data_IF_792693978289
#
_entry.id   IF_792693978289
#
_cell.length_a   1.000
_cell.length_b   1.000
_cell.length_c   1.000
_cell.angle_alpha   90.00
_cell.angle_beta   90.00
_cell.angle_gamma   90.00
#
_symmetry.space_group_name_H-M   'P 1'
#
loop_
_entity.id
_entity.type
_entity.pdbx_description
1 polymer ?
#
# COMPACT_ATOMS: atom_id res chain seq x y z
N UNK A 1 16.84 -10.95 39.65
CA UNK A 1 15.47 -10.78 38.73
C UNK A 1 14.39 -9.74 39.40
N UNK A 2 14.16 -8.74 39.10
CA UNK A 2 13.84 -7.66 39.53
C UNK A 2 12.20 -8.07 39.27
N UNK A 3 11.66 -7.23 40.61
CA UNK A 3 10.32 -7.47 41.18
C UNK A 3 9.31 -7.12 40.32
N UNK A 4 9.40 -6.22 39.24
CA UNK A 4 8.74 -5.24 38.32
C UNK A 4 8.49 -6.23 37.18
N UNK A 5 9.69 -7.53 37.16
CA UNK A 5 9.52 -8.44 35.10
C UNK A 5 8.38 -9.35 35.36
N UNK A 6 8.09 -9.84 36.95
CA UNK A 6 7.47 -10.83 37.23
C UNK A 6 5.52 -10.56 37.03
N UNK A 7 5.41 -9.11 37.65
CA UNK A 7 4.06 -8.45 37.31
C UNK A 7 4.24 -7.86 36.07
N UNK A 8 5.08 -7.79 35.26
CA UNK A 8 4.51 -7.64 33.77
C UNK A 8 4.11 -8.75 32.90
N UNK A 9 4.98 -10.03 33.67
CA UNK A 9 4.33 -11.29 32.91
C UNK A 9 3.25 -11.56 33.22
N UNK A 10 2.88 -11.44 34.51
CA UNK A 10 1.22 -11.35 34.74
C UNK A 10 0.38 -10.41 34.03
N UNK A 11 0.49 -8.91 33.81
CA UNK A 11 -0.02 -8.38 33.46
C UNK A 11 -0.22 -8.77 31.57
N UNK A 12 1.20 -8.86 31.17
CA UNK A 12 0.66 -9.41 29.61
C UNK A 12 -0.32 -10.81 29.74
N UNK A 13 -0.13 -11.80 30.45
CA UNK A 13 -1.20 -13.35 30.94
C UNK A 13 -2.50 -12.40 30.23
N UNK A 14 -3.19 -11.50 31.41
CA UNK A 14 -4.17 -11.09 31.85
C UNK A 14 -4.30 -10.22 29.95
N UNK A 15 -3.76 -9.30 29.52
CA UNK A 15 -3.52 -8.92 28.62
C UNK A 15 -4.36 -9.29 27.38
N UNK A 16 -3.47 -10.79 27.19
CA UNK A 16 -3.86 -11.80 26.19
C UNK A 16 -4.59 -12.24 26.43
N UNK A 17 -5.41 -12.69 27.58
CA UNK A 17 -6.91 -13.51 27.71
C UNK A 17 -8.27 -12.10 26.71
N UNK A 18 -7.98 -10.60 27.41
CA UNK A 18 -8.51 -9.93 26.78
C UNK A 18 -8.89 -9.77 25.29
N UNK A 19 -7.30 -9.47 24.94
CA UNK A 19 -7.37 -8.78 23.55
C UNK A 19 -7.24 -10.33 22.19
N UNK A 20 -7.50 -11.04 22.74
CA UNK A 20 -6.98 -12.27 22.05
C UNK A 20 -5.53 -12.59 21.58
N UNK A 21 -5.74 -14.09 21.04
CA UNK A 21 -3.77 -14.54 21.05
C UNK A 21 -3.48 -13.75 19.88
N UNK A 22 -3.94 -13.78 18.57
CA UNK A 22 -3.50 -12.72 17.30
C UNK A 22 -3.08 -11.49 17.35
N UNK A 23 -4.08 -10.74 17.97
CA UNK A 23 -3.67 -9.31 18.69
C UNK A 23 -2.46 -9.21 19.73
N UNK A 24 -2.45 -10.19 20.56
CA UNK A 24 -1.58 -10.24 21.67
C UNK A 24 0.12 -10.31 20.87
N UNK A 25 -0.41 -11.61 19.91
CA UNK A 25 1.18 -11.97 19.15
C UNK A 25 2.02 -10.64 18.33
N UNK A 26 0.66 -9.93 17.43
CA UNK A 26 1.23 -9.11 16.90
C UNK A 26 1.75 -7.41 17.42
N UNK A 27 0.98 -7.52 18.33
CA UNK A 27 1.06 -6.11 19.28
C UNK A 27 1.53 -6.19 20.52
N UNK A 28 1.47 -7.03 21.14
CA UNK A 28 2.03 -6.69 22.86
C UNK A 28 3.26 -7.80 22.57
N UNK A 29 3.37 -8.73 22.31
CA UNK A 29 4.47 -9.88 22.05
C UNK A 29 5.87 -9.30 22.02
N UNK A 30 5.99 -8.50 21.01
CA UNK A 30 7.28 -8.12 21.05
C UNK A 30 7.57 -6.69 21.91
N UNK A 31 6.83 -6.00 22.69
CA UNK A 31 7.60 -5.19 24.05
C UNK A 31 8.03 -5.96 25.15
N UNK A 32 9.00 -5.23 25.44
CA UNK A 32 9.58 -5.69 26.72
C UNK A 32 9.89 -4.36 27.81
N UNK A 33 9.43 -5.11 29.19
CA UNK A 33 9.67 -4.45 30.31
C UNK A 33 11.38 -3.41 29.91
N UNK A 34 11.23 -2.13 30.20
CA UNK A 34 13.07 -1.37 30.30
C UNK A 34 13.13 -1.56 31.71
N UNK A 35 12.31 -0.48 32.55
CA UNK A 35 12.32 -0.41 34.17
C UNK A 35 11.42 -0.16 34.62
N UNK A 36 11.04 -0.20 35.49
CA UNK A 36 10.02 0.39 36.43
C UNK A 36 10.61 1.13 37.85
N UNK A 37 10.18 2.54 37.67
CA UNK A 37 11.31 3.29 38.85
C UNK A 37 10.34 4.64 39.14
N UNK A 38 10.16 4.85 40.40
CA UNK A 38 9.36 5.93 40.91
C UNK A 38 7.83 6.22 40.46
N UNK A 39 7.29 5.20 40.81
CA UNK A 39 5.79 4.65 40.20
C UNK A 39 5.15 4.86 38.42
N UNK A 40 6.63 4.86 37.72
CA UNK A 40 6.78 4.80 36.30
C UNK A 40 7.10 3.48 35.78
N UNK A 41 6.42 2.69 35.29
CA UNK A 41 6.39 1.60 34.32
C UNK A 41 6.98 1.88 32.96
N UNK A 42 8.15 1.60 32.02
CA UNK A 42 8.49 2.03 31.12
C UNK A 42 8.82 0.91 29.86
N UNK A 43 8.30 0.47 28.75
CA UNK A 43 8.00 -0.68 28.33
C UNK A 43 8.68 0.03 26.91
N UNK A 44 9.54 -0.83 26.86
CA UNK A 44 10.53 -0.54 24.84
C UNK A 44 10.21 -1.36 24.02
N UNK A 45 9.33 -0.86 22.64
CA UNK A 45 8.79 -0.99 21.68
C UNK A 45 10.01 -1.50 20.61
N UNK A 46 9.96 -2.53 19.79
CA UNK A 46 11.28 -2.65 18.81
C UNK A 46 11.33 -1.62 17.77
N UNK A 47 10.06 -1.16 17.50
CA UNK A 47 9.79 0.29 16.40
C UNK A 47 9.17 1.26 16.76
N UNK A 48 9.07 2.59 16.26
CA UNK A 48 8.63 3.88 16.41
C UNK A 48 6.99 3.65 16.40
N UNK A 49 6.49 2.51 15.44
CA UNK A 49 5.37 2.23 14.69
C UNK A 49 4.79 1.75 16.11
N UNK A 50 5.47 0.90 16.67
CA UNK A 50 4.58 -0.15 17.54
C UNK A 50 5.03 0.31 18.74
N UNK A 51 5.71 1.68 19.18
CA UNK A 51 5.60 2.33 20.14
C UNK A 51 4.16 3.06 20.20
N UNK A 52 4.21 3.76 19.12
CA UNK A 52 2.75 4.79 19.18
C UNK A 52 1.40 4.07 19.01
N UNK A 53 1.48 2.80 18.57
CA UNK A 53 0.60 1.85 18.29
C UNK A 53 -0.21 1.59 19.60
N UNK A 54 0.98 1.09 20.48
CA UNK A 54 0.95 0.57 21.81
C UNK A 54 0.28 1.92 23.04
N UNK A 55 1.03 2.29 22.45
CA UNK A 55 1.07 3.92 23.24
C UNK A 55 -0.77 4.51 23.33
N UNK A 56 -1.42 4.67 21.83
CA UNK A 56 -2.46 4.98 21.78
C UNK A 56 -3.42 4.16 22.19
N UNK A 57 -3.59 2.48 22.10
CA UNK A 57 -4.67 1.71 21.54
C UNK A 57 -4.46 0.46 22.94
N UNK A 58 -3.76 0.80 23.67
CA UNK A 58 -3.52 -0.38 24.75
C UNK A 58 -2.63 0.41 26.08
N UNK A 59 -1.97 1.55 25.99
CA UNK A 59 -1.30 2.82 27.48
C UNK A 59 -2.25 2.50 28.49
N UNK A 60 -3.59 2.61 28.23
CA UNK A 60 -4.71 3.03 29.29
C UNK A 60 -4.93 1.49 29.98
N UNK A 61 -4.81 0.73 28.96
CA UNK A 61 -5.74 -0.59 29.39
C UNK A 61 -4.66 -1.24 30.06
N UNK A 62 -3.21 -1.14 29.62
CA UNK A 62 -2.17 -1.94 30.39
C UNK A 62 -1.74 -1.56 31.95
N UNK A 63 -2.23 -0.09 32.21
CA UNK A 63 -1.97 0.97 32.96
C UNK A 63 -2.51 0.45 34.38
N UNK A 64 -4.12 0.08 33.51
CA UNK A 64 -5.50 -0.29 34.56
C UNK A 64 -5.16 -1.74 35.04
N UNK A 65 -4.67 -2.76 34.59
CA UNK A 65 -4.18 -4.00 34.93
C UNK A 65 -2.93 -3.60 35.80
N UNK A 66 -2.01 -3.34 35.42
CA UNK A 66 -0.60 -2.99 36.28
C UNK A 66 -0.73 -2.57 37.97
N UNK A 67 -1.79 -1.83 37.74
CA UNK A 67 -2.55 -1.00 39.37
C UNK A 67 -3.22 -1.79 39.73
N UNK A 68 -4.09 -2.86 39.12
CA UNK A 68 -4.43 -3.91 39.80
C UNK A 68 -3.33 -5.07 40.63
N UNK A 69 -2.28 -5.19 39.94
CA UNK A 69 -1.16 -6.03 40.57
C UNK A 69 -0.15 -5.32 41.76
N UNK A 70 0.07 -3.80 41.29
CA UNK A 70 0.92 -2.93 42.20
C UNK A 70 0.35 -1.73 42.26
N UNK A 71 -0.25 -1.37 43.02
CA UNK A 71 -1.00 0.08 43.54
C UNK A 71 0.26 1.18 43.21
N UNK A 72 1.80 0.87 43.48
CA UNK A 72 2.81 1.58 43.60
C UNK A 72 2.90 2.93 41.90
N UNK A 73 2.84 1.60 40.70
CA UNK A 73 2.73 1.99 39.49
C UNK A 73 1.50 3.13 38.96
N UNK A 74 1.74 4.95 38.41
CA UNK A 74 0.56 5.64 38.69
C UNK A 74 1.03 6.06 37.15
N UNK A 75 1.72 5.55 36.17
CA UNK A 75 1.94 5.73 34.69
C UNK A 75 3.01 5.08 34.30
N UNK A 76 2.64 4.54 32.78
CA UNK A 76 2.79 4.03 31.49
C UNK A 76 3.62 4.92 30.68
N UNK A 77 4.77 4.82 30.26
CA UNK A 77 5.07 5.13 29.03
C UNK A 77 5.85 4.10 28.31
N UNK A 78 5.74 4.05 26.59
CA UNK A 78 6.76 3.16 25.89
C UNK A 78 7.37 4.06 25.25
N UNK A 79 8.58 3.07 24.89
CA UNK A 79 9.52 4.10 24.34
C UNK A 79 9.94 3.14 23.38
N UNK A 80 10.93 3.50 22.46
CA UNK A 80 11.72 3.03 21.37
C UNK A 80 12.95 1.99 21.96
N UNK A 81 13.27 0.99 22.44
CA UNK A 81 13.98 0.16 22.76
C UNK A 81 14.95 -0.31 21.41
N UNK A 82 16.52 0.10 21.60
CA UNK A 82 17.60 -0.05 20.95
C UNK A 82 17.90 -1.78 21.32
N UNK A 83 18.38 -2.85 20.12
CA UNK A 83 18.90 -3.72 20.57
C UNK A 83 20.13 -4.25 20.93
N UNK A 84 20.87 -3.06 21.52
CA UNK A 84 22.03 -3.29 21.95
C UNK A 84 22.14 -2.98 23.57
N UNK A 85 21.24 -3.20 24.02
CA UNK A 85 21.30 -2.81 25.97
C UNK A 85 20.80 -4.56 26.32
N UNK A 86 20.88 -5.49 25.85
CA UNK A 86 20.56 -6.76 26.60
C UNK A 86 21.60 -7.58 26.97
N UNK A 87 22.79 -6.59 26.40
CA UNK A 87 24.05 -7.28 27.33
C UNK A 87 24.59 -6.45 27.82
N UNK A 88 24.95 -6.72 29.57
CA UNK A 88 25.86 -5.99 30.47
C UNK A 88 24.91 -5.18 31.48
N UNK A 89 25.11 -5.22 32.64
CA UNK A 89 24.99 -5.17 33.95
C UNK A 89 26.19 -4.40 34.26
N UNK A 90 25.88 -3.40 35.38
CA UNK A 90 26.68 -2.06 36.10
C UNK A 90 27.18 -1.45 35.10
N UNK A 91 27.14 -0.21 35.80
CA UNK A 91 27.42 0.85 36.38
C UNK A 91 26.78 2.18 36.67
N UNK A 92 26.53 1.96 38.23
CA UNK A 92 26.40 3.71 38.78
C UNK A 92 27.02 4.43 39.20
N UNK A 93 26.39 5.98 38.73
CA UNK A 93 27.52 7.16 39.91
C UNK A 93 26.22 8.12 40.31
N UNK A 94 26.91 7.50 41.59
CA UNK A 94 26.13 7.87 42.45
C UNK A 94 25.94 9.61 42.62
N UNK A 95 25.06 10.54 43.94
CA UNK A 95 24.63 11.67 43.75
C UNK A 95 25.60 13.33 44.39
N UNK A 96 25.60 13.66 43.67
CA UNK A 96 26.28 15.34 44.72
C UNK A 96 25.69 16.07 43.35
N UNK A 97 24.86 17.02 42.92
CA UNK A 97 25.34 18.47 43.60
C UNK A 97 23.40 19.14 43.18
N UNK A 98 23.27 20.28 44.30
CA UNK A 98 22.92 20.77 44.54
C UNK A 98 22.33 22.17 43.51
N UNK A 99 21.79 22.43 42.76
CA UNK A 99 21.12 24.22 41.99
C UNK A 99 20.37 23.66 42.03
N UNK A 100 19.42 24.72 42.72
CA UNK A 100 18.16 25.74 42.92
C UNK A 100 17.51 26.46 41.93
N UNK A 101 17.43 26.29 40.76
CA UNK A 101 17.03 27.19 39.22
C UNK A 101 15.65 26.54 39.19
N UNK A 102 14.57 27.85 38.84
CA UNK A 102 12.92 27.02 38.32
C UNK A 102 13.44 26.66 36.44
N UNK A 103 12.18 25.88 36.00
CA UNK A 103 12.40 25.03 35.23
C UNK A 103 12.09 25.91 33.50
N UNK A 104 13.11 26.09 33.26
CA UNK A 104 13.01 27.32 31.68
C UNK A 104 13.24 26.12 30.69
N UNK A 105 12.57 26.31 29.88
CA UNK A 105 12.20 25.67 29.05
C UNK A 105 13.56 24.92 28.15
N UNK A 106 13.60 23.22 27.75
CA UNK A 106 14.82 22.53 27.22
C UNK A 106 15.21 23.16 26.12
N UNK A 107 16.75 24.20 26.24
CA UNK A 107 17.87 24.17 24.98
C UNK A 107 18.22 22.94 24.26
N UNK A 108 17.58 22.37 23.38
CA UNK A 108 18.02 21.60 22.88
C UNK A 108 19.33 21.90 21.97
N UNK A 109 20.83 21.93 22.76
CA UNK A 109 22.08 22.19 22.14
C UNK A 109 22.53 20.98 21.98
N UNK A 110 22.36 20.28 21.35
CA UNK A 110 22.71 18.63 20.88
C UNK A 110 23.38 18.93 19.76
N UNK A 111 24.69 18.10 19.36
CA UNK A 111 24.74 18.16 17.87
C UNK A 111 23.71 17.37 17.07
N UNK A 112 23.43 18.19 16.10
CA UNK A 112 22.05 18.33 14.83
C UNK A 112 22.95 16.81 14.32
N UNK A 113 21.90 15.10 14.82
CA UNK A 113 22.45 14.13 13.48
C UNK A 113 22.34 14.25 12.02
N UNK A 114 23.36 14.25 11.32
CA UNK A 114 23.74 14.69 10.36
C UNK A 114 22.56 14.13 9.39
N UNK A 115 22.24 14.77 8.29
CA UNK A 115 20.33 14.27 7.56
C UNK A 115 21.44 13.14 6.78
N UNK A 116 20.55 12.25 7.03
CA UNK A 116 21.49 10.69 6.60
C UNK A 116 20.97 10.55 4.98
N UNK A 117 21.02 11.69 4.65
CA UNK A 117 20.58 11.25 2.74
C UNK A 117 21.90 11.95 2.14
N UNK A 118 23.00 11.79 2.69
CA UNK A 118 24.40 11.87 1.83
C UNK A 118 24.76 10.29 1.44
N UNK A 119 25.12 9.66 2.39
CA UNK A 119 25.47 8.38 2.20
C UNK A 119 25.41 7.42 0.83
N UNK A 120 25.98 7.23 -0.10
CA UNK A 120 25.43 6.30 -1.22
C UNK A 120 25.68 4.91 -0.96
N UNK A 121 25.73 4.47 -0.28
CA UNK A 121 25.61 3.66 0.62
C UNK A 121 24.36 3.12 1.36
N UNK A 122 23.55 3.88 1.86
CA UNK A 122 22.13 4.09 2.16
C UNK A 122 20.87 4.17 1.81
N UNK A 123 20.91 5.15 0.11
CA UNK A 123 20.69 4.69 -0.63
C UNK A 123 20.24 3.49 -1.60
N UNK A 124 21.74 3.26 -1.68
CA UNK A 124 21.83 1.93 -2.04
C UNK A 124 20.79 0.55 -1.71
N UNK A 125 20.61 0.37 -0.01
CA UNK A 125 19.77 -0.20 0.82
C UNK A 125 18.61 0.02 0.21
N UNK A 126 18.25 1.27 -0.18
CA UNK A 126 16.31 1.15 -0.69
C UNK A 126 15.95 1.42 -1.91
N UNK A 127 17.05 0.38 -2.54
CA UNK A 127 17.39 0.52 -3.88
C UNK A 127 17.00 -1.27 -4.31
N UNK A 128 15.89 -2.10 -4.73
CA UNK A 128 15.72 -3.47 -5.46
C UNK A 128 17.01 -3.96 -6.01
N UNK A 129 17.74 -4.68 -6.04
CA UNK A 129 18.38 -4.86 -6.96
C UNK A 129 18.06 -6.13 -7.95
N UNK A 130 16.33 -6.53 -7.65
CA UNK A 130 15.83 -7.22 -8.72
C UNK A 130 14.70 -6.58 -9.44
N UNK A 131 15.02 -5.20 -9.67
CA UNK A 131 14.38 -4.19 -10.20
C UNK A 131 14.83 -3.29 -11.18
N UNK A 132 15.27 -4.03 -12.18
CA UNK A 132 16.23 -3.38 -13.37
C UNK A 132 15.41 -4.12 -14.41
N UNK A 133 16.03 -3.27 -15.80
CA UNK A 133 15.31 -2.98 -16.97
C UNK A 133 14.99 -4.30 -17.24
N UNK A 134 16.28 -5.46 -17.60
CA UNK A 134 16.23 -6.57 -17.80
C UNK A 134 15.14 -7.53 -17.10
N UNK A 135 14.70 -7.59 -16.22
CA UNK A 135 13.41 -8.43 -15.44
C UNK A 135 12.16 -7.54 -15.30
N UNK A 136 11.93 -6.66 -16.40
CA UNK A 136 10.91 -5.93 -16.51
C UNK A 136 10.16 -6.68 -18.05
N UNK A 137 9.11 -7.00 -17.65
CA UNK A 137 8.21 -7.53 -19.10
C UNK A 137 7.63 -6.59 -19.76
N UNK A 138 7.88 -6.26 -20.76
CA UNK A 138 7.08 -5.46 -21.97
C UNK A 138 6.11 -6.08 -22.85
N UNK A 139 5.13 -5.09 -22.66
CA UNK A 139 3.50 -5.37 -23.16
C UNK A 139 3.00 -4.42 -23.55
N UNK A 140 1.56 -4.25 -24.55
CA UNK A 140 1.16 -2.98 -24.61
C UNK A 140 0.85 -1.96 -23.56
N UNK A 141 -0.02 -2.89 -22.56
CA UNK A 141 -0.24 -2.33 -21.39
C UNK A 141 1.23 -0.97 -21.16
N UNK A 142 2.38 -1.35 -21.08
CA UNK A 142 3.10 -0.76 -20.25
C UNK A 142 4.36 -0.39 -20.70
N UNK A 143 4.20 -0.67 -22.05
CA UNK A 143 5.44 -0.47 -23.50
C UNK A 143 5.92 0.96 -23.35
N UNK A 144 4.73 2.10 -23.49
CA UNK A 144 5.14 3.92 -23.62
C UNK A 144 5.76 3.63 -21.98
N UNK A 145 5.32 3.11 -21.00
CA UNK A 145 5.78 3.95 -19.61
C UNK A 145 7.53 3.16 -19.61
N UNK A 146 8.05 1.89 -20.38
CA UNK A 146 8.88 1.36 -20.41
C UNK A 146 10.20 2.34 -21.14
N UNK A 147 9.55 2.54 -22.05
CA UNK A 147 10.28 3.27 -23.22
C UNK A 147 10.84 4.18 -22.75
N UNK A 148 10.11 5.08 -22.29
CA UNK A 148 9.82 6.48 -21.71
C UNK A 148 11.12 6.36 -20.52
N UNK A 149 10.92 5.57 -19.36
CA UNK A 149 11.74 5.29 -18.29
C UNK A 149 13.46 5.00 -19.07
N UNK A 150 13.37 4.08 -20.19
CA UNK A 150 14.62 3.87 -20.59
C UNK A 150 15.43 5.02 -21.25
N UNK A 151 14.86 5.55 -21.92
CA UNK A 151 15.02 6.82 -22.69
C UNK A 151 15.82 7.96 -21.56
N UNK A 152 14.85 8.10 -20.74
CA UNK A 152 15.47 9.00 -19.22
C UNK A 152 16.72 8.03 -18.85
N UNK A 153 16.87 7.07 -18.71
CA UNK A 153 17.97 6.51 -17.87
C UNK A 153 18.84 6.70 -18.76
N UNK A 154 18.88 6.09 -20.26
CA UNK A 154 20.03 6.55 -21.10
C UNK A 154 20.93 8.25 -21.18
N UNK A 155 19.38 9.22 -21.62
CA UNK A 155 20.05 10.39 -21.14
C UNK A 155 20.93 11.00 -20.12
N UNK A 156 20.43 10.31 -19.05
CA UNK A 156 20.57 10.79 -17.79
C UNK A 156 22.23 10.09 -17.40
N UNK A 157 22.85 9.59 -18.35
CA UNK A 157 24.04 8.92 -18.00
C UNK A 157 25.27 10.08 -18.58
N UNK A 158 25.52 10.86 -19.76
CA UNK A 158 25.97 11.57 -20.49
C UNK A 158 25.79 12.89 -19.46
N UNK A 159 26.66 13.56 -19.33
CA UNK A 159 27.02 15.06 -19.02
C UNK A 159 26.18 15.80 -20.50
N UNK A 160 25.72 16.61 -19.83
CA UNK A 160 25.33 17.79 -21.07
C UNK A 160 24.38 17.19 -22.07
N UNK A 161 23.38 16.07 -22.34
CA UNK A 161 22.82 15.68 -22.89
C UNK A 161 20.69 16.37 -22.87
N UNK A 162 20.29 17.04 -23.68
CA UNK A 162 19.30 17.53 -23.30
C UNK A 162 18.55 16.19 -22.81
N UNK A 163 17.68 16.25 -21.87
CA UNK A 163 16.73 15.71 -20.81
C UNK A 163 15.04 15.55 -21.89
N UNK A 164 14.97 14.51 -22.05
CA UNK A 164 13.52 14.42 -23.20
C UNK A 164 12.55 14.70 -22.73
N UNK A 165 12.46 14.60 -21.71
CA UNK A 165 11.18 14.52 -21.15
C UNK A 165 11.25 15.11 -19.30
N UNK A 166 10.72 16.37 -19.39
CA UNK A 166 11.07 16.56 -18.18
C UNK A 166 9.92 17.74 -17.25
N UNK A 167 8.98 16.78 -16.21
CA UNK A 167 9.74 15.33 -15.60
C UNK A 167 8.76 14.34 -16.32
N UNK A 168 9.37 13.22 -16.82
CA UNK A 168 8.96 11.97 -16.45
C UNK A 168 7.94 11.40 -15.29
N UNK A 169 6.35 11.64 -15.13
CA UNK A 169 5.58 10.89 -14.65
C UNK A 169 4.78 9.59 -15.32
N UNK A 170 4.88 8.93 -14.11
CA UNK A 170 4.59 7.64 -14.26
C UNK A 170 3.32 7.55 -13.38
N UNK A 171 2.29 7.15 -13.92
CA UNK A 171 0.65 7.06 -13.16
C UNK A 171 0.42 5.61 -13.43
N UNK A 172 -0.98 4.84 -12.33
CA UNK A 172 -1.47 3.95 -12.86
C UNK A 172 -1.42 2.95 -11.48
N UNK A 173 -2.54 1.88 -11.34
CA UNK A 173 -2.64 1.50 -10.37
C UNK A 173 -1.59 0.64 -9.72
N UNK A 174 -2.57 0.08 -8.35
CA UNK A 174 -1.02 0.07 -7.47
C UNK A 174 -0.52 -1.69 -8.41
N UNK A 175 0.77 -1.92 -8.03
CA UNK A 175 1.10 -2.83 -8.37
C UNK A 175 1.48 -3.32 -10.35
N UNK A 176 1.10 -1.89 -10.73
CA UNK A 176 1.95 -2.29 -12.03
C UNK A 176 3.13 -1.99 -12.82
N UNK A 177 4.08 -1.98 -11.85
CA UNK A 177 5.54 -1.77 -11.96
C UNK A 177 6.01 -0.43 -11.75
N UNK A 178 5.27 0.74 -11.82
CA UNK A 178 6.07 2.33 -11.29
C UNK A 178 6.91 1.84 -10.57
N UNK A 179 7.43 1.55 -9.66
CA UNK A 179 8.13 1.67 -8.55
C UNK A 179 9.45 0.49 -9.11
N UNK A 180 9.06 -0.61 -9.99
CA UNK A 180 10.05 -1.56 -10.65
C UNK A 180 10.81 -0.48 -11.91
N UNK A 181 10.24 0.16 -12.54
CA UNK A 181 10.39 1.28 -13.09
C UNK A 181 11.57 2.35 -12.96
N UNK A 182 10.98 3.05 -11.92
CA UNK A 182 12.03 3.90 -11.09
C UNK A 182 12.89 3.47 -10.68
N UNK A 183 13.25 2.17 -9.90
CA UNK A 183 14.37 1.61 -9.87
C UNK A 183 15.50 1.12 -10.66
N UNK A 184 14.62 0.74 -12.20
CA UNK A 184 15.56 0.59 -13.03
C UNK A 184 16.35 1.68 -13.54
N UNK A 185 15.41 2.84 -13.94
CA UNK A 185 16.04 3.88 -14.14
C UNK A 185 17.42 4.08 -13.13
N UNK A 186 17.23 3.90 -11.96
CA UNK A 186 18.46 4.64 -10.66
C UNK A 186 19.70 3.44 -11.08
N UNK A 187 19.04 2.26 -11.41
CA UNK A 187 20.18 1.29 -11.21
C UNK A 187 20.86 1.53 -12.68
N UNK A 188 19.99 1.88 -13.86
CA UNK A 188 21.01 1.77 -15.10
C UNK A 188 21.73 3.42 -14.99
N UNK A 189 21.29 4.24 -14.31
CA UNK A 189 22.03 5.25 -14.31
C UNK A 189 23.45 5.34 -13.54
N UNK A 190 23.28 4.72 -12.49
CA UNK A 190 23.87 4.45 -11.20
C UNK A 190 25.40 3.62 -12.42
N UNK A 191 24.97 2.19 -12.65
CA UNK A 191 25.81 1.22 -13.48
C UNK A 191 26.84 2.16 -14.74
N UNK A 192 25.84 3.44 -15.60
CA UNK A 192 26.23 3.60 -16.72
C UNK A 192 27.16 4.73 -16.37
N UNK A 193 26.39 5.82 -15.63
CA UNK A 193 27.12 7.02 -15.45
C UNK A 193 27.63 7.35 -14.35
N UNK A 194 29.05 7.56 -15.01
CA UNK A 194 29.68 8.02 -13.51
C UNK A 194 29.52 9.18 -12.97
N UNK A 195 29.85 9.36 -11.38
CA UNK A 195 29.61 10.38 -10.50
C UNK A 195 28.35 11.11 -10.55
N UNK A 196 27.18 10.72 -11.01
CA UNK A 196 25.72 11.10 -11.06
C UNK A 196 25.41 10.75 -9.47
N UNK A 197 24.77 11.92 -9.13
CA UNK A 197 23.89 12.28 -7.91
C UNK A 197 22.66 11.96 -8.05
N UNK A 198 21.89 10.81 -7.47
CA UNK A 198 20.89 10.41 -7.92
C UNK A 198 20.12 10.39 -6.45
N UNK A 199 19.07 10.70 -6.29
CA UNK A 199 18.11 10.31 -5.21
C UNK A 199 16.62 9.53 -5.80
N UNK A 200 16.31 8.65 -4.77
CA UNK A 200 15.46 8.01 -4.81
C UNK A 200 14.68 8.22 -3.48
N UNK A 201 13.45 8.30 -3.58
CA UNK A 201 12.74 8.43 -2.06
C UNK A 201 11.00 7.91 -2.47
N UNK A 202 10.45 7.82 -1.36
CA UNK A 202 9.10 8.09 -1.66
C UNK A 202 8.71 9.10 -1.27
N UNK A 203 7.68 9.76 -1.59
CA UNK A 203 6.32 11.35 -1.03
C UNK A 203 6.73 11.14 0.64
N UNK A 204 5.92 10.25 1.09
CA UNK A 204 6.19 9.91 2.65
C UNK A 204 7.95 10.43 2.99
N UNK A 205 9.04 9.86 2.83
CA UNK A 205 10.02 10.32 3.54
C UNK A 205 10.63 11.79 2.49
N UNK A 206 10.11 12.19 1.91
CA UNK A 206 10.17 13.40 1.68
C UNK A 206 9.91 14.45 2.64
N UNK A 207 8.72 13.99 2.63
CA UNK A 207 7.82 14.97 3.71
C UNK A 207 8.08 14.89 5.22
N UNK A 208 8.93 13.71 5.74
CA UNK A 208 9.46 13.24 6.46
C UNK A 208 10.77 13.81 7.30
N UNK A 209 11.77 14.39 5.94
CA UNK A 209 12.67 14.89 5.81
C UNK A 209 12.36 16.40 5.93
N UNK A 210 12.05 17.01 5.44
CA UNK A 210 11.18 18.09 5.09
C UNK A 210 10.82 18.72 6.66
N UNK A 211 9.68 17.97 7.30
CA UNK A 211 9.42 18.37 8.60
C UNK A 211 10.58 18.08 9.60
N UNK A 212 11.17 17.26 9.66
CA UNK A 212 12.43 17.21 10.15
C UNK A 212 13.76 18.23 9.51
N UNK A 213 13.47 18.93 8.99
CA UNK A 213 14.59 19.90 8.81
C UNK A 213 14.23 21.21 9.03
N UNK A 214 12.44 21.26 9.28
CA UNK A 214 11.85 22.78 9.51
C UNK A 214 12.17 22.65 10.94
N UNK A 215 12.11 21.66 11.33
CA UNK A 215 12.40 21.26 13.27
C UNK A 215 13.63 21.53 13.76
N UNK A 216 14.64 20.92 13.34
CA UNK A 216 16.10 21.72 13.48
C UNK A 216 16.50 22.66 12.62
N UNK A 217 15.67 23.79 12.19
CA UNK A 217 16.16 24.94 11.88
C UNK A 217 17.66 24.56 10.64
N UNK A 218 17.63 23.16 9.71
CA UNK A 218 18.40 22.74 8.79
C UNK A 218 17.69 22.98 7.45
N UNK A 219 16.65 23.58 6.88
CA UNK A 219 15.82 24.05 5.58
C UNK A 219 17.03 24.33 4.56
N UNK A 220 17.96 25.16 5.04
CA UNK A 220 19.09 25.19 3.79
C UNK A 220 20.36 23.88 3.24
N UNK A 221 20.48 23.12 4.19
CA UNK A 221 20.70 21.78 4.01
C UNK A 221 19.96 21.45 3.61
N UNK A 222 18.56 20.70 3.69
CA UNK A 222 18.09 19.99 3.22
C UNK A 222 17.44 20.59 1.30
N UNK A 223 17.38 21.87 1.01
CA UNK A 223 17.36 22.15 -0.27
C UNK A 223 18.09 22.27 -1.05
N UNK A 224 19.54 22.54 -0.39
CA UNK A 224 20.81 22.25 -1.17
C UNK A 224 20.88 20.94 -1.58
N UNK A 225 20.75 20.17 -0.77
CA UNK A 225 21.40 18.67 -0.92
C UNK A 225 19.64 18.15 -2.27
N UNK A 226 18.79 18.82 -1.76
CA UNK A 226 17.81 18.13 -3.06
C UNK A 226 18.30 18.46 -4.14
N UNK A 227 18.57 20.11 -4.60
CA UNK A 227 18.45 20.96 -5.64
C UNK A 227 20.06 20.51 -6.35
N UNK A 228 20.97 19.70 -5.84
CA UNK A 228 22.39 19.73 -6.14
C UNK A 228 22.09 18.08 -6.73
N UNK A 229 21.42 17.57 -7.30
CA UNK A 229 21.17 16.33 -7.88
C UNK A 229 20.46 16.37 -9.43
N UNK A 230 21.45 15.36 -10.14
CA UNK A 230 21.56 14.88 -11.38
C UNK A 230 20.14 14.34 -11.59
N UNK A 231 19.39 13.48 -10.92
CA UNK A 231 18.42 13.07 -10.63
C UNK A 231 17.37 12.77 -9.66
N UNK A 232 16.00 13.54 -9.37
CA UNK A 232 15.37 13.31 -8.29
C UNK A 232 14.45 12.24 -8.83
N UNK A 233 13.92 11.26 -8.31
CA UNK A 233 13.09 10.35 -8.43
C UNK A 233 12.00 10.13 -6.99
N UNK A 234 10.54 11.14 -7.48
CA UNK A 234 9.54 10.52 -5.98
C UNK A 234 8.82 9.69 -6.43
N UNK A 235 8.66 8.33 -5.44
CA UNK A 235 7.77 7.45 -5.24
C UNK A 235 6.32 7.59 -4.69
N UNK A 236 5.33 7.80 -5.34
CA UNK A 236 3.49 7.53 -4.56
C UNK A 236 3.47 9.49 -4.40
N UNK A 237 3.75 9.97 -5.43
CA UNK A 237 3.53 11.66 -5.03
C UNK A 237 1.98 11.76 -4.30
N UNK A 238 1.33 11.20 -4.55
CA UNK A 238 -0.43 11.39 -4.18
C UNK A 238 -0.47 11.33 -2.52
N UNK A 239 0.68 11.15 -1.98
CA UNK A 239 0.83 11.15 -0.35
C UNK A 239 1.35 12.69 0.59
N UNK A 240 2.12 13.59 -0.82
CA UNK A 240 1.77 14.97 -0.39
C UNK A 240 0.28 15.80 -0.07
N UNK A 241 -0.43 14.75 -1.10
CA UNK A 241 -1.91 15.92 -1.62
C UNK A 241 -2.23 16.32 0.11
N UNK A 242 -2.90 17.68 0.21
CA UNK A 242 -3.46 17.93 1.04
C UNK A 242 -2.27 18.53 2.42
N UNK A 243 -0.92 18.42 2.13
CA UNK A 243 -0.22 19.00 2.78
C UNK A 243 0.72 20.64 2.20
N UNK A 244 0.08 21.44 2.55
CA UNK A 244 0.16 22.51 1.56
C UNK A 244 1.91 22.67 2.10
N UNK A 245 2.38 23.10 3.15
CA UNK A 245 3.51 23.79 3.07
C UNK A 245 4.95 22.69 2.48
N UNK A 246 4.67 20.95 2.48
CA UNK A 246 4.96 20.23 1.54
C UNK A 246 5.39 20.20 0.67
N UNK A 247 3.80 20.73 -0.38
CA UNK A 247 3.41 20.80 -1.56
C UNK A 247 4.20 22.52 -1.86
N UNK A 248 4.21 23.46 -1.27
CA UNK A 248 5.26 24.01 -1.52
C UNK A 248 6.87 23.86 -1.51
N UNK A 249 7.32 23.45 -0.35
CA UNK A 249 8.76 23.40 -1.02
C UNK A 249 9.16 22.12 -1.63
N UNK A 250 8.46 20.87 -1.86
CA UNK A 250 7.96 20.43 -3.55
C UNK A 250 8.28 20.72 -4.18
N UNK A 251 7.27 21.77 -4.96
CA UNK A 251 7.10 23.03 -6.45
C UNK A 251 8.56 24.12 -5.89
N UNK A 252 8.93 24.53 -5.04
CA UNK A 252 10.28 25.30 -5.50
C UNK A 252 11.28 23.81 -5.62
N UNK A 253 11.35 22.88 -4.97
CA UNK A 253 12.54 22.06 -5.38
C UNK A 253 12.39 21.26 -6.71
N UNK A 254 11.27 21.62 -7.51
CA UNK A 254 10.65 20.79 -8.00
C UNK A 254 11.44 21.85 -9.62
N UNK A 255 11.03 23.28 -9.38
CA UNK A 255 10.84 24.28 -10.79
C UNK A 255 13.08 24.37 -10.36
N UNK A 256 12.74 24.38 -9.13
CA UNK A 256 15.06 24.35 -9.19
C UNK A 256 15.41 23.67 -10.24
N UNK A 257 15.32 22.54 -9.86
CA UNK A 257 16.05 21.55 -11.05
C UNK A 257 15.56 21.09 -12.11
N UNK A 258 14.14 22.11 -12.32
CA UNK A 258 14.07 22.07 -13.96
C UNK A 258 15.22 23.51 -14.33
N UNK A 259 14.93 24.62 -13.97
CA UNK A 259 15.53 25.28 -14.13
C UNK A 259 17.11 24.83 -14.32
N UNK A 260 17.70 24.21 -13.53
CA UNK A 260 18.68 23.61 -13.95
C UNK A 260 19.47 22.35 -14.77
N UNK A 261 18.20 22.00 -15.45
CA UNK A 261 17.73 21.21 -16.62
C UNK A 261 18.32 19.39 -15.87
N UNK A 262 17.85 18.94 -14.36
CA UNK A 262 17.98 18.20 -14.22
C UNK A 262 17.06 17.47 -14.33
N UNK A 263 17.44 16.06 -14.25
CA UNK A 263 16.16 15.21 -14.38
C UNK A 263 14.87 15.47 -13.16
N UNK A 264 13.63 14.77 -13.35
CA UNK A 264 12.90 14.68 -12.31
C UNK A 264 11.80 13.14 -12.74
N UNK A 265 11.76 12.27 -12.07
CA UNK A 265 10.86 11.12 -12.55
C UNK A 265 9.96 10.79 -11.48
N UNK A 266 8.56 10.78 -11.46
CA UNK A 266 7.98 11.01 -10.69
C UNK A 266 6.58 9.76 -10.64
N UNK A 267 5.69 8.92 -9.79
CA UNK A 267 4.94 8.29 -9.76
C UNK A 267 4.13 8.68 -9.08
N UNK A 268 2.59 8.27 -9.69
CA UNK A 268 1.55 7.89 -8.64
C UNK A 268 0.42 7.55 -9.15
N UNK A 269 -0.78 7.09 -8.40
CA UNK A 269 -1.79 6.25 -8.35
C UNK A 269 -2.72 6.60 -9.68
N UNK A 270 -2.94 7.94 -9.90
CA UNK A 270 -3.67 8.53 -10.66
C UNK A 270 -2.72 9.18 -11.27
N UNK A 271 -3.41 10.14 -12.78
CA UNK A 271 -2.78 11.13 -13.57
C UNK A 271 -2.64 12.56 -12.70
N UNK A 272 -2.43 13.56 -13.52
CA UNK A 272 -2.00 14.42 -12.84
C UNK A 272 -3.04 15.71 -12.07
N UNK A 273 -4.12 15.46 -13.53
CA UNK A 273 -5.17 16.07 -13.41
C UNK A 273 -6.38 15.76 -12.30
N UNK A 274 -5.73 14.17 -11.93
CA UNK A 274 -6.85 13.32 -11.00
C UNK A 274 -6.78 13.31 -9.51
N UNK A 275 -5.33 13.75 -9.46
CA UNK A 275 -5.02 14.27 -7.86
C UNK A 275 -5.56 15.21 -7.23
N UNK A 276 -6.37 14.56 -6.40
CA UNK A 276 -7.37 15.42 -5.54
C UNK A 276 -6.30 15.82 -4.21
N UNK A 277 -6.53 17.13 -3.78
CA UNK A 277 -5.74 17.69 -2.90
C UNK A 277 -4.45 18.17 -3.33
N UNK A 278 -4.44 17.87 -4.16
CA UNK A 278 -2.95 18.86 -5.18
C UNK A 278 -3.11 20.12 -5.44
N UNK A 279 -2.50 20.89 -5.17
CA UNK A 279 -2.64 22.55 -5.81
C UNK A 279 -2.40 22.37 -7.60
N UNK A 280 -3.41 23.37 -8.38
CA UNK A 280 -3.13 23.43 -9.39
C UNK A 280 -2.04 23.67 -10.16
N UNK A 281 -1.62 24.61 -9.28
CA UNK A 281 0.25 25.10 -9.93
C UNK A 281 1.01 23.38 -10.34
N UNK A 282 0.86 22.87 -9.29
CA UNK A 282 1.43 21.75 -9.11
C UNK A 282 1.29 20.56 -10.21
N UNK A 283 0.00 20.59 -10.14
CA UNK A 283 -0.65 19.25 -10.82
C UNK A 283 -0.35 19.50 -12.80
N UNK A 284 -0.73 20.99 -13.04
CA UNK A 284 0.07 21.63 -14.23
C UNK A 284 1.32 21.24 -14.23
N UNK A 285 2.51 21.30 -13.49
CA UNK A 285 4.25 21.42 -13.57
C UNK A 285 4.08 19.84 -13.77
N UNK A 286 3.20 18.76 -12.83
CA UNK A 286 3.67 17.43 -13.03
C UNK A 286 2.80 17.00 -14.04
N UNK A 287 2.22 17.58 -15.19
CA UNK A 287 1.44 17.24 -16.65
C UNK A 287 2.64 17.60 -17.79
N UNK A 288 3.59 18.90 -17.35
CA UNK A 288 4.28 19.63 -18.51
C UNK A 288 5.35 18.37 -19.48
N UNK A 289 5.52 17.67 -18.85
CA UNK A 289 6.61 16.54 -19.33
C UNK A 289 6.02 15.61 -20.02
N UNK A 290 6.11 14.63 -19.68
CA UNK A 290 5.84 12.97 -20.65
C UNK A 290 5.26 12.37 -19.34
N UNK A 291 3.73 12.52 -19.43
CA UNK A 291 2.97 11.66 -18.87
C UNK A 291 2.50 10.47 -18.90
N UNK A 292 3.40 9.04 -18.74
CA UNK A 292 3.22 7.97 -19.22
C UNK A 292 2.16 7.15 -17.92
N UNK A 293 1.23 6.55 -18.42
CA UNK A 293 0.49 5.26 -17.69
C UNK A 293 0.93 4.09 -18.51
N UNK A 294 0.26 3.50 -16.85
CA UNK A 294 0.65 1.80 -17.01
C UNK A 294 -1.28 1.31 -16.38
N UNK A 295 -1.63 0.30 -17.66
CA UNK A 295 -2.48 0.13 -17.85
C UNK A 295 -2.36 -1.37 -17.23
N UNK A 296 -3.65 -2.08 -16.80
CA UNK A 296 -3.81 -3.23 -15.98
C UNK A 296 -3.25 -4.73 -17.04
N UNK A 297 -2.73 -5.52 -16.52
CA UNK A 297 -1.49 -6.54 -17.18
C UNK A 297 -2.93 -7.20 -18.11
N UNK A 298 -2.79 -7.45 -19.77
CA UNK A 298 -3.47 -8.65 -20.15
C UNK A 298 -2.92 -9.96 -19.60
N UNK A 299 -3.61 -11.09 -19.93
CA UNK A 299 -3.62 -12.10 -19.75
C UNK A 299 -2.42 -12.80 -20.49
N UNK A 300 -2.21 -12.75 -21.66
CA UNK A 300 -0.36 -12.67 -22.36
C UNK A 300 0.79 -11.97 -21.40
N UNK A 301 0.73 -11.20 -20.80
CA UNK A 301 1.57 -10.25 -19.83
C UNK A 301 1.67 -10.64 -18.86
N UNK A 302 0.41 -11.21 -17.89
CA UNK A 302 0.48 -12.05 -16.74
C UNK A 302 1.80 -13.13 -16.86
N UNK A 303 0.74 -13.81 -17.88
CA UNK A 303 1.39 -15.05 -18.44
C UNK A 303 3.33 -15.40 -18.28
N UNK A 304 3.43 -13.56 -19.00
CA UNK A 304 5.50 -13.47 -19.21
C UNK A 304 5.85 -13.74 -18.32
N UNK A 305 5.23 -12.43 -17.53
CA UNK A 305 5.36 -12.42 -15.85
C UNK A 305 5.70 -13.54 -15.08
N UNK A 306 4.92 -14.43 -15.12
CA UNK A 306 4.80 -15.47 -14.15
C UNK A 306 5.96 -16.64 -14.65
N UNK A 307 6.20 -16.57 -15.98
CA UNK A 307 7.57 -17.12 -16.86
C UNK A 307 8.79 -16.85 -16.17
N UNK A 308 8.72 -15.07 -16.41
CA UNK A 308 9.51 -14.65 -16.41
C UNK A 308 10.17 -15.18 -14.55
N UNK A 309 9.51 -14.71 -13.97
CA UNK A 309 9.54 -15.08 -12.26
C UNK A 309 9.81 -16.47 -11.72
N UNK A 310 9.11 -17.55 -12.63
CA UNK A 310 9.41 -18.66 -12.41
C UNK A 310 10.66 -18.95 -12.35
N UNK A 311 11.59 -18.73 -13.37
CA UNK A 311 13.00 -18.86 -14.60
C UNK A 311 14.18 -17.83 -13.07
N UNK A 312 13.71 -16.75 -12.82
CA UNK A 312 14.40 -16.42 -11.83
C UNK A 312 14.55 -16.97 -10.78
N UNK A 313 13.50 -17.28 -9.95
CA UNK A 313 13.47 -17.98 -8.60
C UNK A 313 13.59 -19.78 -8.74
N UNK A 314 14.28 -20.39 -9.93
CA UNK A 314 14.87 -21.45 -10.60
C UNK A 314 13.60 -22.26 -10.14
N UNK A 315 12.23 -21.62 -10.45
CA UNK A 315 11.10 -22.81 -10.17
C UNK A 315 10.73 -23.80 -11.25
N UNK A 316 10.28 -24.75 -11.47
CA UNK A 316 9.33 -25.38 -12.64
C UNK A 316 8.52 -25.60 -12.16
N UNK A 317 7.56 -24.86 -12.61
CA UNK A 317 5.94 -24.91 -12.91
C UNK A 317 5.23 -25.30 -13.95
N UNK A 318 4.48 -26.38 -13.93
CA UNK A 318 3.52 -26.53 -14.95
C UNK A 318 2.80 -25.24 -16.16
N UNK A 319 3.19 -25.55 -16.88
CA UNK A 319 2.32 -24.57 -18.10
C UNK A 319 0.84 -24.11 -17.13
N UNK A 320 -0.07 -25.34 -17.33
CA UNK A 320 -1.24 -25.33 -16.82
C UNK A 320 -1.62 -24.88 -15.65
N UNK A 321 -0.68 -24.38 -14.59
CA UNK A 321 -0.56 -23.83 -13.16
C UNK A 321 -0.34 -22.56 -13.33
N UNK A 322 0.52 -22.20 -14.69
CA UNK A 322 0.55 -20.60 -14.91
C UNK A 322 -0.31 -20.44 -15.16
N UNK A 323 -1.18 -20.20 -16.45
CA UNK A 323 -2.22 -20.45 -17.23
C UNK A 323 -3.44 -20.11 -16.25
N UNK A 324 -3.88 -21.61 -15.32
CA UNK A 324 -4.37 -21.26 -13.73
C UNK A 324 -4.27 -19.61 -13.30
N UNK A 325 -3.11 -19.46 -12.61
CA UNK A 325 -2.78 -18.44 -11.61
C UNK A 325 -2.78 -17.08 -13.13
N UNK A 326 -2.44 -16.72 -14.04
CA UNK A 326 -2.66 -15.92 -15.19
C UNK A 326 -3.96 -15.72 -15.26
N UNK A 327 -5.03 -16.44 -15.37
CA UNK A 327 -6.66 -16.57 -15.46
C UNK A 327 -6.86 -15.96 -14.02
N UNK A 328 -6.79 -16.68 -12.82
CA UNK A 328 -7.29 -16.36 -11.71
C UNK A 328 -7.15 -15.00 -10.96
N UNK A 329 -5.57 -14.57 -10.91
CA UNK A 329 -4.71 -13.33 -10.33
C UNK A 329 -5.01 -12.33 -11.48
N UNK A 330 -5.71 -11.59 -11.51
CA UNK A 330 -6.30 -10.51 -12.59
C UNK A 330 -5.96 -9.21 -12.23
N UNK A 331 -5.72 -8.80 -10.73
CA UNK A 331 -5.95 -7.82 -9.96
C UNK A 331 -4.55 -6.77 -10.27
N UNK A 332 -3.56 -7.76 -10.06
CA UNK A 332 -1.99 -6.58 -10.22
C UNK A 332 -0.72 -7.73 -9.64
N UNK A 333 0.54 -7.19 -10.14
CA UNK A 333 1.02 -7.91 -10.42
C UNK A 333 1.72 -8.40 -9.21
N UNK A 334 1.72 -7.46 -8.10
CA UNK A 334 2.37 -8.29 -6.63
C UNK A 334 1.87 -9.28 -6.24
N UNK A 335 0.60 -9.11 -6.47
CA UNK A 335 -0.28 -10.46 -6.17
C UNK A 335 -0.23 -12.15 -6.57
N UNK A 336 0.84 -11.64 -7.97
CA UNK A 336 0.83 -12.68 -8.50
C UNK A 336 2.15 -13.51 -8.42
N UNK A 337 3.34 -12.25 -7.60
CA UNK A 337 4.33 -12.69 -7.36
C UNK A 337 4.28 -13.05 -5.84
N UNK A 338 3.41 -12.81 -4.94
CA UNK A 338 2.83 -13.34 -3.78
C UNK A 338 2.38 -14.72 -3.95
N UNK A 339 1.68 -14.79 -5.08
CA UNK A 339 1.00 -16.89 -5.05
C UNK A 339 2.74 -17.24 -5.34
N UNK A 340 3.57 -16.81 -6.17
CA UNK A 340 4.77 -17.49 -6.52
C UNK A 340 5.25 -17.98 -5.66
N UNK A 341 5.77 -17.04 -4.68
CA UNK A 341 6.35 -16.99 -3.59
C UNK A 341 5.75 -17.86 -2.64
N UNK A 342 4.14 -17.88 -2.30
CA UNK A 342 3.82 -19.13 -1.65
C UNK A 342 3.96 -20.60 -2.48
N UNK A 343 3.92 -20.69 -3.36
CA UNK A 343 4.41 -21.68 -4.06
C UNK A 343 5.74 -22.06 -4.01
N UNK A 344 6.85 -21.02 -3.95
CA UNK A 344 8.01 -21.65 -3.82
C UNK A 344 8.44 -22.03 -2.89
N UNK A 345 7.96 -21.68 -1.68
CA UNK A 345 7.69 -21.68 -0.08
C UNK A 345 7.20 -23.37 0.21
N UNK A 346 6.17 -23.25 -0.21
CA UNK A 346 5.66 -24.35 -0.15
C UNK A 346 6.04 -25.56 -0.53
N UNK A 347 6.65 -25.99 -1.64
CA UNK A 347 7.55 -27.04 -2.49
C UNK A 347 9.11 -26.71 -1.63
N UNK A 348 9.70 -25.94 -1.43
CA UNK A 348 10.77 -26.05 -0.57
C UNK A 348 10.66 -26.58 0.90
N UNK A 349 9.74 -25.86 1.83
CA UNK A 349 9.49 -26.31 2.86
C UNK A 349 8.92 -27.90 3.15
N UNK A 350 7.83 -28.48 2.04
CA UNK A 350 6.62 -29.26 2.52
C UNK A 350 7.57 -30.24 1.45
N UNK A 351 7.81 -29.78 0.18
CA UNK A 351 8.17 -30.76 -0.35
C UNK A 351 7.23 -31.63 -1.46
N UNK A 352 5.83 -31.62 -1.46
CA UNK A 352 5.14 -31.67 -2.04
C UNK A 352 5.60 -31.00 -3.89
N UNK A 353 5.11 -31.79 -5.41
CA UNK A 353 4.80 -31.25 -6.17
C UNK A 353 3.89 -30.43 -6.47
N UNK A 354 4.17 -29.76 -7.35
CA UNK A 354 3.54 -28.86 -8.37
C UNK A 354 2.57 -28.97 -9.60
N UNK A 355 1.08 -29.54 -8.53
CA UNK A 355 -0.10 -30.13 -8.81
C UNK A 355 -0.90 -28.56 -9.09
N UNK A 356 -2.35 -28.58 -9.71
CA UNK A 356 -3.12 -27.98 -9.94
C UNK A 356 -3.81 -27.96 -8.41
N UNK A 357 -4.37 -29.18 -7.88
CA UNK A 357 -5.32 -29.36 -6.86
C UNK A 357 -4.08 -28.99 -5.76
N UNK A 358 -3.11 -29.09 -5.29
CA UNK A 358 -2.02 -28.88 -4.65
C UNK A 358 -1.96 -27.36 -4.47
N UNK A 359 -1.64 -26.47 -5.14
CA UNK A 359 -1.52 -25.10 -5.54
C UNK A 359 -2.98 -24.29 -5.68
N UNK A 360 -4.12 -24.78 -5.83
CA UNK A 360 -5.70 -24.47 -5.55
C UNK A 360 -5.73 -24.53 -3.74
N UNK A 361 -5.17 -25.48 -3.06
CA UNK A 361 -4.99 -25.50 -1.46
C UNK A 361 -4.32 -24.68 -0.93
N UNK A 362 -3.03 -24.54 -1.65
CA UNK A 362 -2.28 -23.73 -0.95
C UNK A 362 -2.86 -22.06 -1.00
N UNK A 363 -3.98 -21.94 -2.28
CA UNK A 363 -3.34 -20.63 -2.47
C UNK A 363 -5.19 -20.18 -2.19
N UNK A 364 -6.05 -21.21 -1.70
CA UNK A 364 -7.45 -20.70 -1.28
C UNK A 364 -7.93 -19.41 -1.04
N UNK A 365 -7.03 -18.72 -0.03
CA UNK A 365 -7.46 -17.49 0.71
C UNK A 365 -7.06 -16.56 -0.47
N UNK A 366 -6.30 -16.42 -1.38
CA UNK A 366 -5.73 -15.62 -2.25
C UNK A 366 -6.73 -15.72 -3.58
N UNK A 367 -7.16 -16.88 -4.03
CA UNK A 367 -8.11 -17.16 -4.74
C UNK A 367 -9.51 -16.39 -4.56
N UNK A 368 -10.23 -16.97 -3.42
CA UNK A 368 -11.18 -16.21 -2.36
C UNK A 368 -11.38 -14.81 -2.34
N UNK A 369 -9.76 -14.10 -2.45
CA UNK A 369 -10.22 -12.85 -1.98
C UNK A 369 -10.25 -12.30 -4.03
N UNK A 370 -9.84 -12.96 -4.80
CA UNK A 370 -9.93 -12.75 -6.20
C UNK A 370 -11.34 -13.26 -7.02
N UNK A 371 -12.18 -14.11 -6.14
CA UNK A 371 -13.27 -14.26 -6.71
C UNK A 371 -13.94 -13.03 -6.85
N UNK A 372 -13.95 -12.39 -8.67
CA UNK A 372 -14.45 -11.15 -8.26
C UNK A 372 -15.54 -10.88 -7.50
N UNK A 373 -15.61 -9.91 -6.44
CA UNK A 373 -17.00 -9.45 -5.98
C UNK A 373 -17.89 -8.80 -7.08
N UNK A 374 -18.87 -9.61 -7.02
CA UNK A 374 -19.87 -8.58 -8.34
C UNK A 374 -20.79 -7.51 -7.32
N UNK A 375 -20.44 -6.29 -7.49
CA UNK A 375 -21.08 -5.21 -7.03
C UNK A 375 -22.81 -4.85 -7.02
N UNK A 376 -23.17 -4.62 -6.23
CA UNK A 376 -25.02 -4.29 -6.72
C UNK A 376 -25.01 -3.58 -7.46
N UNK A 377 -24.08 -2.00 -7.36
CA UNK A 377 -24.05 -1.07 -8.81
C UNK A 377 -23.57 -1.51 -9.90
N UNK A 378 -22.30 -2.43 -10.09
CA UNK A 378 -22.26 -2.68 -10.91
C UNK A 378 -23.68 -4.24 -12.13
N UNK A 379 -24.21 -4.74 -11.26
CA UNK A 379 -25.27 -5.44 -11.68
C UNK A 379 -26.06 -4.48 -12.10
N UNK A 380 -26.75 -3.46 -11.30
CA UNK A 380 -27.75 -2.06 -11.54
C UNK A 380 -27.41 -1.71 -13.56
N UNK A 381 -25.83 -1.61 -13.24
CA UNK A 381 -25.40 -0.96 -14.53
C UNK A 381 -25.54 -2.07 -15.70
N UNK A 382 -25.05 -3.31 -15.72
CA UNK A 382 -25.26 -3.83 -16.75
C UNK A 382 -26.52 -4.52 -16.91
N UNK A 383 -27.40 -4.64 -16.03
CA UNK A 383 -28.71 -4.57 -16.43
C UNK A 383 -29.56 -3.76 -16.85
N UNK A 384 -29.20 -2.15 -16.56
CA UNK A 384 -29.67 -1.32 -17.10
C UNK A 384 -29.44 -0.95 -19.19
N UNK A 385 -28.14 -1.39 -19.62
CA UNK A 385 -27.30 -1.71 -20.56
C UNK A 385 -28.08 -2.78 -21.48
N UNK A 386 -27.70 -3.69 -20.66
CA UNK A 386 -28.72 -5.21 -21.43
C UNK A 386 -30.46 -4.94 -21.83
N UNK A 387 -30.90 -4.07 -21.19
CA UNK A 387 -32.58 -3.73 -21.42
C UNK A 387 -32.83 -2.16 -21.78
N UNK A 388 -31.93 -1.66 -22.05
CA UNK A 388 -31.91 -0.52 -23.00
C UNK A 388 -32.33 0.53 -21.49
N UNK A 389 -32.78 0.60 -20.55
CA UNK A 389 -33.25 1.12 -19.43
C UNK A 389 -32.38 2.59 -18.81
N UNK A 390 -32.62 3.44 -18.38
CA UNK A 390 -31.77 4.24 -17.92
C UNK A 390 -31.44 3.94 -16.67
N UNK A 391 -30.12 3.84 -15.56
CA UNK A 391 -29.87 3.81 -14.50
C UNK A 391 -30.21 4.07 -13.32
N UNK A 392 -31.10 5.74 -13.52
CA UNK A 392 -31.60 5.79 -12.29
C UNK A 392 -33.55 5.37 -11.96
N UNK A 393 -33.71 4.75 -13.63
CA UNK A 393 -35.07 3.96 -13.29
C UNK A 393 -34.94 3.00 -12.46
N UNK A 394 -33.23 1.98 -11.80
CA UNK A 394 -33.50 0.81 -11.07
C UNK A 394 -34.11 1.64 -9.58
N UNK A 395 -33.47 2.66 -9.41
CA UNK A 395 -34.63 2.93 -8.08
C UNK A 395 -35.34 3.76 -7.80
N UNK A 396 -36.03 3.95 -8.99
CA UNK A 396 -37.12 4.80 -9.36
C UNK A 396 -38.39 3.94 -9.58
N UNK A 397 -39.50 4.70 -8.23
CA UNK A 397 -41.34 3.99 -7.68
C UNK A 397 -41.68 3.61 -9.39
N UNK A 398 -41.35 4.08 -10.52
CA UNK A 398 -42.32 2.88 -11.99
C UNK A 398 -42.49 1.83 -11.94
N UNK A 399 -43.61 1.78 -11.88
CA UNK A 399 -44.28 0.19 -11.74
C UNK A 399 -44.62 -0.33 -13.25
N UNK A 400 -44.10 0.18 -14.63
CA UNK A 400 -44.38 -0.32 -16.06
C UNK A 400 -43.56 -1.26 -16.05
N UNK A 401 -44.04 -2.28 -16.84
CA UNK A 401 -43.65 -3.71 -16.57
C UNK A 401 -42.48 -3.71 -17.68
N UNK A 402 -41.90 -2.50 -18.43
CA UNK A 402 -40.48 -2.39 -18.91
C UNK A 402 -39.68 -2.04 -18.29
N UNK A 403 -39.41 -1.10 -16.51
CA UNK A 403 -39.00 -0.75 -15.75
C UNK A 403 -38.73 -1.94 -14.87
N UNK A 404 -40.13 -2.73 -14.26
CA UNK A 404 -40.21 -3.46 -13.23
C UNK A 404 -39.28 -4.51 -13.76
N UNK A 405 -39.48 -5.24 -14.65
CA UNK A 405 -38.78 -6.22 -15.49
C UNK A 405 -37.08 -6.68 -14.88
N UNK A 406 -36.49 -5.33 -15.56
CA UNK A 406 -35.34 -5.24 -15.64
C UNK A 406 -34.63 -4.84 -13.87
N UNK A 407 -35.40 -4.26 -13.10
CA UNK A 407 -35.05 -4.38 -11.58
C UNK A 407 -35.34 -5.19 -10.74
N UNK A 408 -36.35 -6.34 -11.18
CA UNK A 408 -36.78 -7.59 -10.48
C UNK A 408 -35.60 -8.76 -11.21
N UNK A 409 -35.17 -8.70 -12.50
CA UNK A 409 -33.83 -9.11 -12.43
C UNK A 409 -32.24 -8.97 -12.16
N UNK A 410 -32.27 -7.71 -11.99
CA UNK A 410 -31.07 -7.12 -11.45
C UNK A 410 -31.30 -7.10 -9.52
N UNK A 411 -32.62 -7.43 -9.16
CA UNK A 411 -32.77 -7.71 -7.50
C UNK A 411 -32.34 -9.16 -7.41
N UNK A 412 -32.69 -10.00 -8.18
CA UNK A 412 -32.22 -11.62 -8.46
C UNK A 412 -31.07 -11.54 -8.65
N UNK A 413 -30.41 -11.18 -9.44
CA UNK A 413 -29.05 -11.14 -9.71
C UNK A 413 -27.62 -11.12 -9.24
N UNK A 414 -28.58 -9.66 -8.28
CA UNK A 414 -27.84 -9.11 -6.50
C UNK A 414 -28.11 -10.47 -5.34
N UNK A 415 -29.26 -11.28 -5.43
CA UNK A 415 -28.95 -12.37 -4.60
C UNK A 415 -28.53 -13.52 -4.63
N UNK A 416 -27.66 -14.01 -6.09
CA UNK A 416 -27.34 -14.95 -6.60
C UNK A 416 -25.65 -14.27 -6.80
N UNK A 417 -25.43 -13.64 -6.99
CA UNK A 417 -24.18 -13.03 -7.08
C UNK A 417 -23.14 -12.43 -6.10
N UNK A 418 -24.16 -11.68 -5.00
CA UNK A 418 -23.72 -11.22 -4.28
C UNK A 418 -23.90 -12.16 -2.70
N UNK A 419 -23.13 -11.83 -1.51
CA UNK A 419 -23.48 -12.51 0.14
C UNK A 419 -24.55 -11.47 0.96
N UNK A 420 -24.83 -10.37 -0.14
CA UNK A 420 -25.78 -9.12 0.70
C UNK A 420 -27.05 -9.35 0.84
N UNK A 421 -27.37 -9.24 2.01
CA UNK A 421 -29.17 -9.33 2.73
C UNK A 421 -29.84 -8.78 2.01
N UNK A 422 -30.91 -9.62 1.94
CA UNK A 422 -32.36 -8.75 1.23
C UNK A 422 -32.32 -7.37 1.78
N UNK A 423 -32.40 -7.10 3.12
CA UNK A 423 -32.85 -5.61 3.38
C UNK A 423 -31.72 -4.55 2.66
N UNK A 424 -30.14 -5.34 2.46
CA UNK A 424 -29.25 -4.29 2.12
C UNK A 424 -29.37 -4.09 0.56
N UNK A 425 -29.88 -5.45 0.14
CA UNK A 425 -30.73 -4.93 -1.55
C UNK A 425 -31.58 -4.03 -1.64
N UNK A 426 -32.45 -4.35 -1.08
CA UNK A 426 -33.71 -3.53 -1.01
C UNK A 426 -33.25 -1.94 -0.79
N UNK A 427 -32.53 -1.37 -0.14
CA UNK A 427 -31.63 0.19 0.11
C UNK A 427 -31.40 0.29 -1.28
N UNK A 428 -30.23 -0.31 -1.58
CA UNK A 428 -29.43 -0.09 -3.27
C UNK A 428 -30.51 0.18 -4.14
N UNK A 429 -32.34 -0.57 -4.53
CA UNK A 429 -32.93 -0.02 -5.16
C UNK A 429 -34.03 0.14 -4.84
N UNK A 430 -33.59 2.04 -4.23
CA UNK A 430 -34.39 2.79 -3.68
C UNK A 430 -35.01 2.70 -2.69
N UNK A 431 -34.42 1.52 -1.48
CA UNK A 431 -35.28 1.92 -0.26
C UNK A 431 -36.45 0.83 -0.27
N UNK A 432 -36.55 -0.36 -1.31
CA UNK A 432 -37.25 -1.02 -1.10
C UNK A 432 -37.19 -2.23 0.21
N UNK A 433 -38.18 -2.62 0.67
CA UNK A 433 -38.93 -3.48 1.86
C UNK A 433 -38.01 -4.84 1.37
N UNK A 434 -37.40 -5.50 1.79
CA UNK A 434 -36.90 -7.22 1.71
C UNK A 434 -38.00 -8.27 1.54
N UNK A 435 -38.92 -7.53 1.11
CA UNK A 435 -40.56 -8.43 1.03
C UNK A 435 -40.58 -8.13 -0.48
N UNK A 436 -39.94 -7.16 -0.91
CA UNK A 436 -40.03 -6.66 -2.73
C UNK A 436 -39.18 -7.24 -2.89
N UNK A 437 -37.93 -7.40 -2.59
CA UNK A 437 -36.92 -8.47 -3.21
C UNK A 437 -37.40 -9.67 -3.15
N UNK A 438 -37.91 -10.55 -2.26
CA UNK A 438 -37.83 -11.47 -1.98
C UNK A 438 -38.89 -12.13 -3.05
N UNK A 439 -39.91 -11.31 -3.27
CA UNK A 439 -40.70 -11.57 -4.35
C UNK A 439 -40.50 -11.14 -6.12
N UNK A 440 -39.35 -10.76 -6.00
CA UNK A 440 -38.74 -10.13 -7.15
C UNK A 440 -37.77 -11.68 -7.51
N UNK A 441 -37.16 -12.10 -6.23
CA UNK A 441 -36.01 -13.06 -6.71
C UNK A 441 -37.43 -14.62 -7.25
N UNK A 442 -38.18 -14.53 -6.26
CA UNK A 442 -39.39 -15.79 -6.61
C UNK A 442 -40.05 -15.54 -8.26
N UNK A 443 -40.44 -14.17 -8.21
CA UNK A 443 -40.82 -14.17 -9.55
C UNK A 443 -40.45 -14.44 -11.15
N UNK A 444 -38.83 -14.26 -10.75
CA UNK A 444 -37.91 -14.44 -11.88
C UNK A 444 -37.77 -16.01 -12.33
N UNK A 445 -37.01 -16.52 -10.66
CA UNK A 445 -36.94 -17.91 -10.37
C UNK A 445 -38.33 -18.40 -11.43
N UNK A 446 -39.51 -18.43 -11.08
CA UNK A 446 -40.73 -19.30 -11.75
C UNK A 446 -40.54 -18.82 -13.38
N UNK A 447 -40.64 -17.01 -14.09
CA UNK A 447 -40.03 -17.03 -15.02
C UNK A 447 -39.20 -17.29 -15.82
N UNK A 448 -38.03 -17.55 -15.23
CA UNK A 448 -36.76 -18.56 -16.34
C UNK A 448 -37.09 -20.07 -16.74
N UNK A 449 -38.19 -20.42 -15.83
CA UNK A 449 -38.57 -21.85 -16.24
C UNK A 449 -39.89 -21.98 -17.38
N UNK A 450 -40.37 -21.04 -17.35
CA UNK A 450 -41.24 -20.41 -18.05
C UNK A 450 -41.28 -19.56 -19.47
N UNK A 451 -39.80 -19.26 -19.44
CA UNK A 451 -39.79 -17.95 -20.20
C UNK A 451 -38.37 -18.21 -20.68
N UNK A 452 -37.85 -19.07 -22.05
CA UNK A 452 -36.97 -19.48 -22.53
C UNK A 452 -35.86 -18.08 -22.91
N UNK A 453 -36.54 -16.71 -23.47
CA UNK A 453 -36.20 -15.57 -23.94
C UNK A 453 -35.42 -14.73 -22.56
N UNK A 454 -36.24 -14.84 -21.95
CA UNK A 454 -35.84 -14.02 -20.13
C UNK A 454 -34.69 -15.27 -19.74
N UNK A 455 -34.63 -16.27 -19.86
CA UNK A 455 -33.68 -17.17 -19.05
C UNK A 455 -32.47 -16.85 -19.48
N UNK A 456 -32.25 -17.03 -21.68
CA UNK A 456 -30.82 -16.59 -21.79
C UNK A 456 -30.60 -15.35 -21.69
N UNK A 457 -31.39 -13.81 -21.31
CA UNK A 457 -30.59 -12.88 -20.99
C UNK A 457 -30.72 -13.24 -19.60
N UNK A 458 -30.76 -13.72 -18.39
CA UNK A 458 -30.61 -14.01 -16.80
C UNK A 458 -28.71 -14.79 -17.42
N UNK A 459 -29.19 -15.77 -17.89
CA UNK A 459 -27.69 -16.12 -18.47
C UNK A 459 -27.07 -15.76 -19.19
N UNK A 460 -27.03 -15.14 -20.08
CA UNK A 460 -26.14 -13.72 -20.87
C UNK A 460 -25.33 -12.70 -19.54
N UNK A 461 -26.33 -11.94 -18.76
CA UNK A 461 -26.04 -11.60 -17.67
C UNK A 461 -25.29 -11.97 -16.60
N UNK A 462 -25.21 -12.85 -16.42
CA UNK A 462 -24.84 -13.71 -14.94
C UNK A 462 -23.04 -14.11 -15.68
N UNK A 463 -23.33 -14.02 -16.83
CA UNK A 463 -21.71 -14.66 -17.85
C UNK A 463 -21.07 -13.13 -18.00
N UNK A 464 -21.78 -12.15 -18.12
CA UNK A 464 -20.98 -10.85 -18.17
C UNK A 464 -20.53 -10.11 -16.94
N UNK A 465 -21.38 -10.80 -15.96
CA UNK A 465 -21.17 -10.41 -14.27
C UNK A 465 -19.70 -11.16 -13.95
N UNK A 466 -19.56 -12.28 -14.14
CA UNK A 466 -18.91 -13.29 -13.52
C UNK A 466 -17.43 -13.85 -14.43
N UNK A 467 -17.66 -12.95 -15.94
CA UNK A 467 -16.74 -12.88 -16.65
C UNK A 467 -15.27 -12.29 -16.86
#
# INVERSE_FOLDING_TARGET
MAAGQAEFIEVLGQIRAEVGEDAFRNWLQPVNLEQVCGGQAVLAAPTRFLRDWVATHYADRLLALWRAENEQVRRLSVVVGTPAKLANGNHFPGPDDNSDDPPGAPSLSGPVPPLEIGDDKAQLLALDQRFVFENFVVGKPNELAHAAARRVAEACVFPGHTVPFNPLFLYGGVGLGKTHLMHAVAWHVRKYGRDRKIIYLSAEKFMYQFIRALRYKSTMDFKQQFRSVDLLMIDDVQFISGKESTQEEFFHTFNALVDENRQIVISADKSPSDLEGMEERMRSRLGWGLVADLHPTTYELRLGILQSKAEQSGLHIPSKVMEFLAHKIASNVRELEGALNRIAAHVQLVGRDITLENIQEVLRDLLRSHERRVTIDEIQRKVAEHFTIKLGEMTSDRRARAVARPRQVAMYLAKQLTTRSLPQIGRKFGGRDHTTVMHAVRKIEELTRTDPSLAEDVELLRRMLQG
#
